data_IF_653688544684
#
_entry.id   IF_653688544684
#
_cell.length_a   1.000
_cell.length_b   1.000
_cell.length_c   1.000
_cell.angle_alpha   90.00
_cell.angle_beta   90.00
_cell.angle_gamma   90.00
#
_symmetry.space_group_name_H-M   'P 1'
#
loop_
_entity.id
_entity.type
_entity.pdbx_description
1 polymer ?
#
# COMPACT_ATOMS: atom_id res chain seq x y z
N UNK A 1 -5.75 -11.76 10.45
CA UNK A 1 -5.28 -11.80 9.20
C UNK A 1 -6.42 -11.15 8.35
N UNK A 2 -5.57 -9.65 7.36
CA UNK A 2 -6.97 -8.64 6.80
C UNK A 2 -6.56 -8.20 5.62
N UNK A 3 -6.52 -7.65 5.10
CA UNK A 3 -6.24 -7.40 3.56
C UNK A 3 -4.89 -6.91 3.47
N UNK A 4 -4.36 -6.78 4.19
CA UNK A 4 -2.87 -5.98 4.29
C UNK A 4 -2.37 -5.16 5.81
N UNK A 5 -1.70 -6.22 6.85
CA UNK A 5 -1.34 -7.17 6.24
C UNK A 5 -1.80 -8.90 6.53
N UNK A 6 -1.77 -9.79 5.07
CA UNK A 6 -2.74 -10.84 5.58
C UNK A 6 -2.78 -11.58 3.94
N UNK A 7 -4.35 -10.89 3.62
CA UNK A 7 -4.65 -11.41 2.11
C UNK A 7 -3.01 -11.21 0.75
N UNK A 8 -2.96 -10.56 1.13
CA UNK A 8 -2.01 -9.44 -0.09
C UNK A 8 -0.61 -10.35 -0.02
N UNK A 9 0.11 -10.46 1.17
CA UNK A 9 1.20 -11.30 1.53
C UNK A 9 1.08 -12.94 1.19
N UNK A 10 0.02 -13.78 1.08
CA UNK A 10 -0.03 -14.60 0.64
C UNK A 10 -0.48 -15.08 -0.63
N UNK A 11 -1.34 -13.82 -1.22
CA UNK A 11 -1.03 -14.05 -2.72
C UNK A 11 0.63 -13.94 -3.58
N UNK A 12 0.95 -12.58 -2.82
CA UNK A 12 2.50 -12.64 -2.97
C UNK A 12 3.50 -13.69 -3.28
N UNK A 13 3.36 -14.60 -1.64
CA UNK A 13 4.34 -15.61 -1.45
C UNK A 13 3.54 -16.47 -2.41
N UNK A 14 2.17 -16.90 -3.06
CA UNK A 14 1.67 -17.85 -3.57
C UNK A 14 2.52 -17.94 -5.56
N UNK A 15 2.60 -16.71 -5.45
CA UNK A 15 3.23 -15.75 -6.76
C UNK A 15 4.38 -16.06 -6.97
N UNK A 16 5.59 -15.86 -5.88
CA UNK A 16 6.85 -15.98 -5.79
C UNK A 16 7.21 -17.55 -5.99
N UNK A 17 6.36 -18.51 -4.81
CA UNK A 17 6.51 -19.80 -5.07
C UNK A 17 6.41 -20.89 -6.84
N UNK A 18 6.09 -19.44 -7.64
CA UNK A 18 6.22 -20.54 -8.93
C UNK A 18 7.36 -20.02 -9.44
N UNK A 19 8.07 -19.22 -9.16
CA UNK A 19 9.60 -19.35 -9.99
C UNK A 19 10.86 -20.18 -9.24
N UNK A 20 11.51 -20.49 -9.74
CA UNK A 20 13.06 -20.56 -9.80
C UNK A 20 13.18 -20.19 -8.97
N UNK A 21 13.51 -18.64 -8.97
CA UNK A 21 14.16 -17.94 -8.08
C UNK A 21 13.59 -16.51 -8.38
N UNK A 22 12.88 -16.41 -6.99
CA UNK A 22 11.87 -15.42 -7.33
C UNK A 22 13.10 -13.73 -6.81
N UNK A 23 12.71 -12.78 -7.75
CA UNK A 23 13.48 -11.19 -7.80
C UNK A 23 12.71 -10.17 -6.76
N UNK A 24 11.66 -10.12 -7.18
CA UNK A 24 10.98 -8.99 -6.87
C UNK A 24 9.17 -9.32 -6.29
N UNK A 25 8.61 -8.83 -5.50
CA UNK A 25 7.44 -8.93 -4.46
C UNK A 25 7.19 -7.64 -4.29
N UNK A 26 5.80 -7.09 -5.35
CA UNK A 26 5.43 -5.80 -4.90
C UNK A 26 3.75 -5.80 -4.67
N UNK A 27 3.53 -5.01 -3.33
CA UNK A 27 2.06 -5.85 -2.90
C UNK A 27 1.47 -4.10 -3.27
N UNK A 28 0.11 -3.91 -3.96
CA UNK A 28 -1.00 -2.71 -3.75
C UNK A 28 -2.04 -2.58 -3.77
N UNK A 29 -2.31 -2.05 -2.39
CA UNK A 29 -3.63 -2.28 -2.07
C UNK A 29 -4.11 -0.82 -2.02
N UNK A 30 -5.85 -0.35 -2.32
CA UNK A 30 -6.36 0.41 -1.90
C UNK A 30 -7.93 -0.25 -1.71
N UNK A 31 -8.75 0.43 -0.70
CA UNK A 31 -10.11 0.43 0.07
C UNK A 31 -10.52 2.08 -0.25
N UNK A 32 -11.59 2.42 -0.70
CA UNK A 32 -11.89 3.64 -1.64
C UNK A 32 -13.04 3.72 -1.71
N UNK A 33 -14.14 4.60 -1.52
CA UNK A 33 -15.32 4.89 -1.79
C UNK A 33 -15.64 5.07 -3.15
N UNK A 34 -16.65 3.82 -3.89
CA UNK A 34 -17.06 4.02 -5.18
C UNK A 34 -16.97 5.15 -5.60
N UNK A 35 -17.61 6.20 -4.93
CA UNK A 35 -18.06 7.58 -5.30
C UNK A 35 -16.94 8.43 -4.38
N UNK A 36 -16.04 8.97 -4.67
CA UNK A 36 -15.66 9.90 -4.24
C UNK A 36 -15.76 11.07 -4.13
N UNK A 37 -15.62 12.22 -3.37
CA UNK A 37 -16.09 12.95 -3.11
C UNK A 37 -15.36 14.08 -2.70
N UNK A 38 -14.87 15.38 -3.03
CA UNK A 38 -13.91 16.50 -2.60
C UNK A 38 -12.45 16.19 -3.28
N UNK A 39 -11.17 16.68 -2.51
CA UNK A 39 -10.36 16.70 -3.18
C UNK A 39 -9.42 15.59 -2.65
N UNK A 40 -10.01 14.96 -1.15
CA UNK A 40 -8.87 13.91 -0.80
C UNK A 40 -9.36 12.86 -1.46
N UNK A 41 -10.86 12.38 -1.49
CA UNK A 41 -11.42 11.65 -2.37
C UNK A 41 -10.81 10.17 -1.64
N UNK A 42 -11.36 10.15 -0.46
CA UNK A 42 -11.26 8.77 0.69
C UNK A 42 -12.29 9.02 1.71
N UNK A 43 -12.68 8.05 2.38
CA UNK A 43 -13.60 7.72 3.68
C UNK A 43 -12.71 7.04 4.60
N UNK A 44 -13.07 7.10 5.72
CA UNK A 44 -12.26 5.92 6.81
C UNK A 44 -13.18 5.22 7.06
N UNK A 45 -13.53 4.29 6.50
CA UNK A 45 -14.39 3.14 6.62
C UNK A 45 -13.68 2.02 7.70
N UNK A 46 -12.29 2.22 8.13
CA UNK A 46 -11.61 1.53 9.10
C UNK A 46 -10.94 2.44 10.12
N UNK A 47 -9.61 2.03 10.98
CA UNK A 47 -9.58 2.52 12.00
C UNK A 47 -8.83 3.77 11.50
N UNK A 48 -9.45 5.29 12.04
CA UNK A 48 -8.58 6.45 11.83
C UNK A 48 -7.33 6.67 12.17
N UNK A 49 -7.00 5.81 13.39
CA UNK A 49 -5.86 6.15 14.37
C UNK A 49 -4.69 4.83 13.19
N UNK A 50 -5.36 3.83 12.44
CA UNK A 50 -4.51 2.97 12.03
C UNK A 50 -3.93 3.47 10.84
N UNK A 51 -5.00 4.46 9.69
CA UNK A 51 -4.57 5.08 8.96
C UNK A 51 -3.68 6.44 8.97
N UNK A 52 -3.85 7.32 10.38
CA UNK A 52 -2.54 8.22 10.55
C UNK A 52 -1.40 7.40 10.97
N UNK A 53 -1.03 6.35 11.40
CA UNK A 53 -0.15 5.25 11.95
C UNK A 53 0.48 4.86 10.91
N UNK A 54 -0.10 3.72 9.52
CA UNK A 54 0.74 3.95 8.34
C UNK A 54 0.93 5.36 7.72
N UNK A 55 0.31 6.17 7.72
CA UNK A 55 1.14 7.64 6.74
C UNK A 55 2.08 8.18 7.92
N UNK A 56 2.43 7.98 8.55
CA UNK A 56 3.85 8.84 9.89
C UNK A 56 4.75 7.42 10.29
N UNK A 57 4.24 6.45 10.16
CA UNK A 57 5.91 5.31 10.60
C UNK A 57 6.51 4.83 9.90
N UNK A 58 7.23 4.76 9.54
CA UNK A 58 8.54 4.00 9.04
C UNK A 58 8.31 2.42 8.02
N UNK A 59 8.44 2.50 7.09
CA UNK A 59 7.83 1.10 6.26
C UNK A 59 9.34 0.36 6.17
N UNK A 60 9.06 -0.63 6.31
CA UNK A 60 10.07 -1.93 6.08
C UNK A 60 10.46 -2.10 4.80
N UNK A 61 11.01 -2.34 3.93
CA UNK A 61 11.21 -2.57 3.00
C UNK A 61 12.39 -3.17 2.84
N UNK A 62 13.09 -4.25 1.19
CA UNK A 62 13.71 -4.63 0.86
C UNK A 62 14.43 -4.06 -0.24
N UNK A 63 15.01 -3.64 -0.80
CA UNK A 63 15.63 -2.64 -1.69
C UNK A 63 17.00 -3.48 -2.15
N UNK A 64 17.26 -3.42 -3.03
CA UNK A 64 18.43 -4.59 -3.70
C UNK A 64 18.90 -5.40 -2.57
N UNK A 65 18.62 -6.19 -2.30
CA UNK A 65 18.82 -7.42 -1.50
C UNK A 65 19.06 -6.71 -0.09
N UNK A 66 18.84 -5.50 0.50
CA UNK A 66 19.00 -4.93 1.77
C UNK A 66 17.77 -4.41 2.32
N UNK A 67 17.63 -5.19 3.98
CA UNK A 67 16.68 -4.95 4.11
C UNK A 67 16.92 -3.27 4.94
N UNK A 68 15.72 -2.29 4.39
CA UNK A 68 15.57 -0.94 5.39
C UNK A 68 14.24 -0.31 5.31
N UNK A 69 14.49 0.77 5.96
CA UNK A 69 13.06 1.68 6.30
C UNK A 69 13.05 2.62 6.28
N UNK A 70 12.21 3.20 5.42
CA UNK A 70 11.86 4.35 4.32
C UNK A 70 10.73 5.29 4.71
N UNK A 71 10.93 6.48 4.32
CA UNK A 71 9.66 7.29 5.32
C UNK A 71 8.31 6.71 4.57
N UNK A 72 7.44 7.00 5.23
CA UNK A 72 5.47 6.87 4.72
C UNK A 72 5.54 7.62 3.62
N UNK A 73 4.86 7.79 2.88
CA UNK A 73 3.78 8.67 1.88
C UNK A 73 5.03 9.22 0.75
N UNK A 74 6.22 8.59 0.31
CA UNK A 74 7.18 8.46 -0.76
C UNK A 74 6.92 7.60 -1.77
N UNK A 75 8.03 7.29 -2.74
CA UNK A 75 7.86 6.12 -3.58
C UNK A 75 6.83 6.75 -4.46
N UNK A 76 6.30 7.50 -4.69
CA UNK A 76 5.32 7.92 -5.54
C UNK A 76 4.74 7.09 -6.84
N UNK A 77 3.61 6.14 -6.78
CA UNK A 77 3.92 5.61 -8.68
C UNK A 77 2.20 6.11 -9.03
N UNK A 78 2.37 6.02 -10.14
CA UNK A 78 0.69 5.68 -11.38
C UNK A 78 0.13 4.85 -11.58
N UNK A 79 -0.67 3.67 -11.01
CA UNK A 79 -1.23 2.49 -11.31
C UNK A 79 -2.54 2.61 -12.34
N UNK A 80 -2.85 1.99 -12.77
CA UNK A 80 -3.94 1.65 -13.62
C UNK A 80 -4.94 0.61 -13.14
N UNK A 81 -6.05 0.23 -12.85
CA UNK A 81 -6.78 -0.86 -12.81
C UNK A 81 -8.21 -1.05 -13.20
N UNK A 82 -8.53 -1.69 -14.28
CA UNK A 82 -10.07 -1.35 -14.22
C UNK A 82 -10.20 -0.32 -15.12
N UNK A 83 -9.49 0.49 -15.63
CA UNK A 83 -9.56 1.79 -16.38
C UNK A 83 -9.22 3.25 -15.28
N UNK A 84 -9.18 2.51 -13.99
CA UNK A 84 -9.17 3.67 -12.88
C UNK A 84 -7.94 3.72 -12.93
N UNK A 85 -7.83 5.36 -13.05
CA UNK A 85 -6.00 5.71 -12.37
C UNK A 85 -6.58 6.15 -10.95
N UNK A 86 -5.14 5.39 -10.27
CA UNK A 86 -4.60 5.45 -8.93
C UNK A 86 -3.34 6.13 -8.73
N UNK A 87 -2.76 6.51 -7.69
CA UNK A 87 -1.30 6.80 -7.08
C UNK A 87 -1.27 5.38 -5.89
N UNK A 88 -0.14 5.07 -5.83
CA UNK A 88 0.37 4.37 -4.82
C UNK A 88 1.99 4.79 -4.11
N UNK A 89 1.66 4.76 -2.75
CA UNK A 89 2.84 5.41 -2.37
C UNK A 89 2.84 4.27 -0.95
N UNK A 90 4.57 4.66 -0.09
CA UNK A 90 4.87 3.81 0.80
C UNK A 90 4.09 4.01 1.84
N UNK A 91 3.67 2.97 2.70
CA UNK A 91 2.82 3.08 3.61
C UNK A 91 2.96 2.02 4.93
N UNK A 92 3.12 2.10 6.75
CA UNK A 92 4.06 1.25 7.14
C UNK A 92 2.83 0.04 7.28
N UNK A 93 3.39 -0.62 7.72
CA UNK A 93 2.86 -2.46 8.23
C UNK A 93 2.21 -3.35 7.42
N UNK A 94 2.08 -2.45 6.06
CA UNK A 94 1.10 -4.24 5.34
C UNK A 94 2.20 -5.39 5.03
N UNK A 95 3.27 -5.12 4.81
CA UNK A 95 4.05 -6.38 4.72
C UNK A 95 4.24 -7.34 5.68
N UNK A 96 3.68 -7.23 6.84
CA UNK A 96 3.70 -8.07 7.94
C UNK A 96 5.00 -8.71 8.33
N UNK A 97 5.22 -9.78 8.30
CA UNK A 97 6.40 -10.72 8.70
C UNK A 97 6.93 -11.13 7.09
N UNK A 98 7.08 -10.34 6.06
CA UNK A 98 7.55 -10.78 4.80
C UNK A 98 9.15 -10.77 4.53
N UNK A 99 9.37 -9.20 5.17
CA UNK A 99 10.72 -8.63 5.19
C UNK A 99 11.59 -9.60 5.75
N UNK A 100 11.42 -10.44 6.94
CA UNK A 100 12.01 -11.35 7.50
C UNK A 100 11.87 -12.91 7.02
N UNK A 101 10.85 -13.17 6.44
CA UNK A 101 10.77 -14.41 5.45
C UNK A 101 11.52 -14.41 4.03
N UNK A 102 12.00 -13.60 3.46
CA UNK A 102 12.36 -12.78 2.55
C UNK A 102 13.70 -12.53 2.56
N UNK A 103 14.28 -12.15 3.89
CA UNK A 103 15.59 -11.57 4.17
C UNK A 103 16.47 -12.28 3.05
N UNK A 104 17.65 -11.63 2.96
CA UNK A 104 18.72 -12.67 1.91
C UNK A 104 18.34 -13.40 0.93
N UNK A 105 16.89 -13.89 0.30
CA UNK A 105 16.11 -14.41 -0.49
C UNK A 105 15.54 -13.66 -1.64
N UNK A 106 15.74 -12.49 -1.90
CA UNK A 106 14.66 -11.68 -2.74
C UNK A 106 15.72 -9.54 -2.85
N UNK A 107 15.60 -9.87 -4.04
CA UNK A 107 15.74 -8.31 -4.44
C UNK A 107 15.28 -7.12 -3.67
N UNK A 108 14.12 -7.06 -4.20
CA UNK A 108 13.22 -6.18 -3.94
C UNK A 108 11.96 -6.74 -3.54
N UNK A 109 11.55 -6.00 -2.42
CA UNK A 109 10.07 -6.18 -1.88
C UNK A 109 9.75 -5.07 -0.86
N UNK A 110 8.31 -4.39 -1.55
CA UNK A 110 7.58 -3.44 -1.03
C UNK A 110 6.57 -3.27 -0.98
N UNK A 111 5.54 -2.77 -0.20
CA UNK A 111 4.14 -2.78 0.14
C UNK A 111 3.88 -0.88 -0.53
N UNK A 112 3.06 -0.41 -0.99
CA UNK A 112 2.58 0.53 -1.41
C UNK A 112 1.02 0.68 -1.05
N UNK A 113 -0.03 1.80 -0.39
CA UNK A 113 -1.25 1.65 -0.30
C UNK A 113 -1.64 2.44 -1.92
N UNK A 114 -2.89 2.26 -2.39
CA UNK A 114 -3.44 2.82 -3.50
C UNK A 114 -4.15 4.07 -3.20
N UNK A 115 -4.44 5.35 -3.40
CA UNK A 115 -5.65 6.02 -3.17
C UNK A 115 -5.78 6.95 -4.60
N UNK A 116 -6.94 7.43 -4.71
CA UNK A 116 -6.97 8.39 -5.82
C UNK A 116 -5.96 9.57 -5.89
N UNK A 117 -6.02 9.94 -7.20
CA UNK A 117 -4.75 10.73 -7.47
C UNK A 117 -4.91 12.37 -6.87
N UNK A 118 -3.67 12.80 -6.20
CA UNK A 118 -3.77 13.80 -5.15
C UNK A 118 -3.86 13.88 -4.21
N UNK A 119 -3.96 12.38 -3.46
CA UNK A 119 -4.69 12.24 -2.14
C UNK A 119 -3.15 12.31 -1.35
N UNK A 120 -1.92 12.01 -1.49
CA UNK A 120 -1.01 12.05 -0.94
C UNK A 120 -0.31 13.45 -0.65
N UNK A 121 -1.02 13.82 -1.58
CA UNK A 121 0.11 15.82 -1.65
C UNK A 121 -0.99 16.11 -0.56
N UNK A 122 -2.25 16.05 -0.55
CA UNK A 122 -2.80 16.79 0.56
C UNK A 122 -2.91 16.06 1.90
N UNK A 123 -2.12 15.05 1.84
CA UNK A 123 -1.79 14.41 3.22
C UNK A 123 -0.81 14.72 4.07
N UNK A 124 0.21 14.71 2.86
CA UNK A 124 1.65 15.41 3.08
C UNK A 124 1.78 16.82 3.95
N UNK A 125 0.69 17.74 2.88
CA UNK A 125 0.20 19.17 3.78
C UNK A 125 -0.44 19.18 4.97
N UNK A 126 -1.02 17.97 5.21
CA UNK A 126 -2.10 17.91 6.56
C UNK A 126 -1.18 17.63 7.65
N UNK A 127 -0.15 16.65 7.34
CA UNK A 127 0.61 16.54 8.41
C UNK A 127 2.08 16.99 8.82
N UNK A 128 2.71 17.43 7.40
CA UNK A 128 4.19 17.80 7.38
C UNK A 128 3.81 19.50 7.58
N UNK A 129 3.20 20.15 6.72
CA UNK A 129 3.25 21.84 6.43
C UNK A 129 1.94 22.32 7.71
N UNK A 130 1.09 21.65 8.12
CA UNK A 130 0.00 21.96 9.32
C UNK A 130 0.77 21.35 10.23
N UNK A 131 1.55 20.62 10.50
CA UNK A 131 2.46 20.03 11.66
C UNK A 131 0.81 18.86 12.31
N UNK A 132 0.21 18.39 11.81
CA UNK A 132 -0.70 17.34 12.52
C UNK A 132 -0.08 16.19 13.01
N UNK A 133 0.82 16.04 11.83
CA UNK A 133 1.90 14.73 12.59
C UNK A 133 2.36 14.77 14.33
N UNK A 134 2.55 15.65 15.04
CA UNK A 134 2.58 15.98 16.52
C UNK A 134 1.78 16.01 17.25
N UNK A 135 0.01 15.77 16.43
CA UNK A 135 -1.01 15.17 17.46
C UNK A 135 -1.55 14.69 16.52
N UNK A 136 -1.12 13.11 16.41
CA UNK A 136 -1.70 11.99 15.81
C UNK A 136 -3.35 11.91 16.71
N UNK A 137 -4.00 11.57 17.69
CA UNK A 137 -5.30 11.73 18.09
C UNK A 137 -6.39 13.00 17.40
N UNK A 138 -5.61 14.05 17.48
CA UNK A 138 -6.61 15.01 16.94
C UNK A 138 -6.84 14.95 15.58
N UNK A 139 -5.70 14.82 14.26
CA UNK A 139 -5.26 14.10 13.09
C UNK A 139 -6.58 13.78 12.51
N UNK A 140 -6.77 12.00 13.27
CA UNK A 140 -7.61 11.46 13.30
C UNK A 140 -8.96 11.60 13.63
N UNK A 141 -9.25 12.30 14.47
CA UNK A 141 -10.41 12.75 14.82
C UNK A 141 -11.03 14.13 13.69
N UNK A 142 -10.12 14.69 13.23
CA UNK A 142 -10.60 15.63 12.12
C UNK A 142 -10.86 15.25 10.47
N UNK A 143 -9.61 14.05 10.29
CA UNK A 143 -9.98 13.33 8.92
C UNK A 143 -10.76 12.88 9.09
N UNK A 144 -11.33 11.79 10.07
CA UNK A 144 -13.18 11.17 10.34
C UNK A 144 -13.89 11.83 10.49
N UNK A 145 -13.83 12.71 10.96
CA UNK A 145 -15.14 14.27 10.88
C UNK A 145 -15.57 14.63 9.41
N UNK A 146 -13.84 14.81 9.12
CA UNK A 146 -14.25 15.34 7.39
C UNK A 146 -14.69 14.62 6.35
N UNK A 147 -14.16 13.20 6.91
CA UNK A 147 -14.62 12.03 5.72
C UNK A 147 -15.23 10.83 6.46
N UNK A 148 -15.89 11.15 6.81
CA UNK A 148 -17.02 9.94 7.51
C UNK A 148 -17.00 8.78 6.44
N UNK A 149 -17.46 7.13 7.25
CA UNK A 149 -17.67 6.20 6.37
C UNK A 149 -18.39 6.12 5.35
N UNK A 150 -18.22 4.79 4.01
CA UNK A 150 -19.59 5.42 3.33
C UNK A 150 -20.33 3.62 3.43
N UNK A 151 -20.89 3.32 3.28
CA UNK A 151 -21.17 1.98 2.59
C UNK A 151 -20.63 1.49 1.05
N UNK A 152 -20.75 2.22 -0.04
CA UNK A 152 -20.33 1.69 -1.02
C UNK A 152 -18.90 1.95 -1.33
N UNK A 153 -18.01 0.91 -1.26
CA UNK A 153 -16.52 0.89 -1.13
C UNK A 153 -15.96 0.38 -2.55
N UNK A 154 -15.01 -0.15 -2.57
CA UNK A 154 -14.37 -0.67 -3.96
C UNK A 154 -12.93 -1.04 -3.41
N UNK A 155 -12.49 -2.59 -3.08
CA UNK A 155 -11.04 -2.54 -2.59
C UNK A 155 -10.30 -2.92 -4.03
N UNK A 156 -9.52 -2.38 -4.43
CA UNK A 156 -8.32 -2.54 -5.43
C UNK A 156 -6.90 -3.45 -5.20
N UNK A 157 -6.75 -4.62 -5.59
CA UNK A 157 -5.26 -5.19 -5.39
C UNK A 157 -4.84 -5.27 -6.54
N UNK A 158 -3.18 -5.29 -6.23
CA UNK A 158 -2.41 -5.63 -7.39
C UNK A 158 -1.25 -5.99 -6.76
N UNK A 159 -0.54 -7.51 -7.09
CA UNK A 159 0.34 -7.84 -6.32
C UNK A 159 0.99 -8.55 -7.34
N UNK A 160 2.13 -8.35 -7.99
CA UNK A 160 3.26 -8.61 -8.77
C UNK A 160 4.31 -9.30 -7.80
N UNK A 161 4.80 -10.67 -8.78
CA UNK A 161 6.06 -10.90 -8.76
C UNK A 161 7.11 -11.03 -9.89
N UNK A 162 8.24 -11.01 -9.71
CA UNK A 162 9.14 -11.14 -10.78
C UNK A 162 10.12 -12.06 -10.55
N UNK A 163 10.62 -13.34 -11.29
CA UNK A 163 11.69 -14.25 -10.90
C UNK A 163 12.28 -14.98 -12.39
N UNK A 164 13.22 -15.25 -12.10
CA UNK A 164 13.43 -16.55 -13.12
C UNK A 164 12.66 -17.68 -13.07
N UNK A 165 12.26 -18.59 -14.38
CA UNK A 165 11.50 -19.39 -14.45
C UNK A 165 12.12 -20.23 -15.82
N UNK A 166 12.08 -20.98 -15.73
CA UNK A 166 13.11 -21.78 -17.03
C UNK A 166 14.16 -21.35 -17.42
N UNK A 167 15.10 -20.44 -16.80
CA UNK A 167 16.10 -19.60 -17.66
C UNK A 167 15.70 -18.39 -17.56
N UNK A 168 14.60 -17.89 -18.07
CA UNK A 168 14.33 -16.90 -18.45
C UNK A 168 13.07 -15.93 -17.16
N UNK A 169 13.69 -14.76 -17.34
CA UNK A 169 12.80 -13.50 -16.47
C UNK A 169 11.48 -13.35 -16.57
N UNK A 170 10.74 -13.44 -15.71
CA UNK A 170 8.92 -13.81 -16.26
C UNK A 170 8.51 -13.38 -15.05
N UNK A 171 7.41 -12.29 -15.54
CA UNK A 171 6.44 -12.12 -14.53
C UNK A 171 5.18 -12.41 -14.26
N UNK A 172 4.53 -12.22 -12.66
CA UNK A 172 3.24 -13.16 -12.86
C UNK A 172 2.36 -11.87 -11.90
N UNK A 173 1.60 -11.40 -12.06
CA UNK A 173 0.38 -10.47 -11.26
C UNK A 173 -0.62 -11.14 -10.81
N UNK A 174 -1.41 -10.90 -10.07
CA UNK A 174 -2.95 -11.07 -9.73
C UNK A 174 -3.67 -9.34 -9.11
N UNK A 175 -4.39 -8.96 -10.45
CA UNK A 175 -5.61 -7.78 -10.23
C UNK A 175 -6.55 -7.89 -9.96
N UNK A 176 -6.91 -7.47 -8.98
CA UNK A 176 -9.20 -7.54 -8.44
C UNK A 176 -9.30 -6.54 -8.22
N UNK A 177 -10.81 -6.14 -8.68
CA UNK A 177 -11.33 -5.12 -7.82
C UNK A 177 -12.79 -5.86 -7.43
N UNK A 178 -13.11 -5.48 -5.69
CA UNK A 178 -13.88 -6.18 -5.27
C UNK A 178 -14.69 -4.74 -4.82
N UNK A 179 -16.49 -5.15 -4.72
CA UNK A 179 -17.25 -4.25 -4.71
C UNK A 179 -17.98 -4.47 -3.76
#
# INVERSE_FOLDING_TARGET
CGLAPGFVGIVGAHLAEQFDKVRSIRLRVGALPQNPTGLLGYAFNWSPEGVVNEYLNDCEVIEEGVLKNVSAMEWLETIYIDGMQLEAFTTSGGLGTMCETYADKIENLDYKTMRYPGHVKLMNFFFHELLMRENRAEAGRILTNAKPPVDEDVVYVHVAAEGMQNGQLRRKEFVRSYY
#
